data_IF_117455592768
#
_entry.id   IF_117455592768
#
_cell.length_a   1.000
_cell.length_b   1.000
_cell.length_c   1.000
_cell.angle_alpha   90.00
_cell.angle_beta   90.00
_cell.angle_gamma   90.00
#
_symmetry.space_group_name_H-M   'P 1'
#
loop_
_entity.id
_entity.type
_entity.pdbx_description
1 polymer ?
#
# COMPACT_ATOMS: atom_id res chain seq x y z
N UNK A 1 -43.42 12.27 -70.58
CA UNK A 1 -44.34 11.98 -69.09
C UNK A 1 -43.28 11.01 -68.26
N UNK A 2 -42.64 12.85 -67.60
CA UNK A 2 -41.65 12.19 -66.42
C UNK A 2 -41.89 11.56 -65.82
N UNK A 3 -41.63 10.27 -64.94
CA UNK A 3 -41.76 9.68 -63.62
C UNK A 3 -40.79 10.30 -62.95
N UNK A 4 -40.80 10.72 -61.53
CA UNK A 4 -40.40 11.22 -60.16
C UNK A 4 -40.18 10.44 -59.50
N UNK A 5 -38.80 9.92 -58.84
CA UNK A 5 -38.41 9.07 -58.10
C UNK A 5 -38.67 9.38 -56.79
N UNK A 6 -39.49 8.97 -56.14
CA UNK A 6 -39.85 8.67 -54.98
C UNK A 6 -38.75 8.98 -53.46
N UNK A 7 -38.66 10.16 -52.86
CA UNK A 7 -37.81 10.20 -51.48
C UNK A 7 -39.08 9.56 -50.78
N UNK A 8 -38.39 7.90 -50.37
CA UNK A 8 -39.15 6.90 -49.26
C UNK A 8 -38.02 6.14 -48.68
N UNK A 9 -36.52 6.48 -48.47
CA UNK A 9 -35.77 4.91 -47.84
C UNK A 9 -34.72 5.54 -46.68
N UNK A 10 -34.66 7.07 -46.50
CA UNK A 10 -33.55 7.49 -45.39
C UNK A 10 -34.12 7.38 -43.94
N UNK A 11 -35.31 8.12 -43.65
CA UNK A 11 -36.20 8.03 -42.57
C UNK A 11 -36.43 6.91 -41.27
N UNK A 12 -36.81 6.03 -41.81
CA UNK A 12 -36.57 4.72 -41.46
C UNK A 12 -35.09 3.96 -41.05
N UNK A 13 -34.12 4.67 -41.56
CA UNK A 13 -33.07 3.83 -41.16
C UNK A 13 -32.26 4.70 -40.15
N UNK A 14 -32.50 6.17 -39.90
CA UNK A 14 -31.58 6.93 -38.98
C UNK A 14 -32.90 6.64 -37.89
N UNK A 15 -34.07 6.47 -37.76
CA UNK A 15 -34.82 6.05 -36.39
C UNK A 15 -34.58 4.96 -36.33
N UNK A 16 -34.33 4.05 -36.87
CA UNK A 16 -33.65 2.73 -36.14
C UNK A 16 -32.02 2.62 -35.33
N UNK A 17 -31.45 3.08 -35.89
CA UNK A 17 -30.10 3.67 -35.55
C UNK A 17 -30.42 4.54 -34.28
N UNK A 18 -31.37 5.39 -33.58
CA UNK A 18 -31.25 5.84 -32.88
C UNK A 18 -31.97 5.23 -31.58
N UNK A 19 -33.11 4.37 -31.93
CA UNK A 19 -33.94 3.35 -30.96
C UNK A 19 -32.75 2.54 -30.47
N UNK A 20 -31.53 1.87 -31.17
CA UNK A 20 -30.96 0.89 -31.10
C UNK A 20 -29.50 1.82 -29.99
N UNK A 21 -29.09 2.88 -30.24
CA UNK A 21 -28.35 3.58 -29.50
C UNK A 21 -28.81 3.96 -27.99
N UNK A 22 -30.51 4.41 -28.07
CA UNK A 22 -31.05 4.43 -26.82
C UNK A 22 -30.84 3.47 -25.49
N UNK A 23 -31.19 2.11 -26.64
CA UNK A 23 -31.34 0.75 -25.90
C UNK A 23 -29.74 1.08 -25.21
N UNK A 24 -29.06 0.93 -25.88
CA UNK A 24 -27.51 0.19 -25.37
C UNK A 24 -27.30 1.22 -24.28
N UNK A 25 -27.78 2.66 -24.18
CA UNK A 25 -27.34 3.87 -23.29
C UNK A 25 -28.28 3.57 -21.99
N UNK A 26 -29.42 3.17 -22.26
CA UNK A 26 -30.69 2.58 -20.88
C UNK A 26 -29.95 1.56 -20.42
N UNK A 27 -29.44 0.62 -21.05
CA UNK A 27 -28.60 -0.64 -21.01
C UNK A 27 -27.63 -0.15 -19.77
N UNK A 28 -26.62 0.93 -20.25
CA UNK A 28 -25.53 0.94 -19.35
C UNK A 28 -25.65 1.69 -18.42
N UNK A 29 -26.69 2.55 -18.70
CA UNK A 29 -27.28 3.34 -17.33
C UNK A 29 -27.40 2.51 -15.74
N UNK A 30 -28.43 1.46 -16.63
CA UNK A 30 -28.77 0.65 -15.49
C UNK A 30 -28.07 -0.75 -15.12
N UNK A 31 -26.97 -0.67 -15.76
CA UNK A 31 -25.27 -1.62 -14.98
C UNK A 31 -24.23 -0.60 -14.50
N UNK A 32 -24.65 0.90 -14.74
CA UNK A 32 -23.54 1.66 -14.32
C UNK A 32 -24.22 2.11 -12.37
N UNK A 33 -26.14 2.13 -12.61
CA UNK A 33 -26.81 2.46 -11.57
C UNK A 33 -26.71 0.89 -10.58
N UNK A 34 -26.57 -0.57 -10.78
CA UNK A 34 -26.33 -1.21 -10.64
C UNK A 34 -24.70 -1.85 -9.63
N UNK A 35 -23.93 -0.75 -10.04
CA UNK A 35 -22.59 -1.04 -9.57
C UNK A 35 -22.48 0.15 -8.95
N UNK A 36 -23.33 1.21 -9.16
CA UNK A 36 -23.23 2.19 -7.85
C UNK A 36 -23.83 1.33 -6.46
N UNK A 37 -25.35 0.96 -6.68
CA UNK A 37 -25.55 0.35 -5.75
C UNK A 37 -24.54 -0.86 -4.90
N UNK A 38 -24.20 -1.12 -5.44
CA UNK A 38 -23.12 -2.37 -5.21
C UNK A 38 -21.66 -1.71 -4.22
N UNK A 39 -21.33 -0.73 -4.55
CA UNK A 39 -20.45 0.22 -4.54
C UNK A 39 -21.06 0.59 -3.11
N UNK A 40 -21.93 1.14 -3.03
CA UNK A 40 -22.60 2.03 -1.85
C UNK A 40 -23.04 0.88 -0.42
N UNK A 41 -23.56 -0.29 -1.28
CA UNK A 41 -22.90 -1.62 0.06
C UNK A 41 -21.82 -1.50 0.35
N UNK A 42 -21.15 -1.47 -0.34
CA UNK A 42 -19.51 -1.92 0.31
C UNK A 42 -18.98 -1.12 0.65
N UNK A 43 -19.11 0.33 0.79
CA UNK A 43 -18.95 0.90 1.71
C UNK A 43 -19.54 1.48 2.78
N UNK A 44 -20.70 0.95 3.20
CA UNK A 44 -21.59 0.81 4.12
C UNK A 44 -20.72 -0.23 4.93
N UNK A 45 -20.84 -1.71 4.31
CA UNK A 45 -20.22 -2.47 5.40
C UNK A 45 -18.60 -2.80 5.91
N UNK A 46 -18.11 -1.81 5.18
CA UNK A 46 -16.79 -1.34 5.36
C UNK A 46 -16.55 -0.15 6.55
N UNK A 47 -17.67 0.88 6.79
CA UNK A 47 -17.97 1.57 7.43
C UNK A 47 -18.19 0.96 8.92
N UNK A 48 -19.11 -0.58 8.65
CA UNK A 48 -19.52 -1.46 9.87
C UNK A 48 -18.19 -2.01 10.24
N UNK A 49 -17.31 -2.68 9.61
CA UNK A 49 -15.92 -3.03 9.71
C UNK A 49 -15.56 -2.12 10.62
N UNK A 50 -15.28 -0.84 9.68
CA UNK A 50 -14.46 0.02 10.62
C UNK A 50 -14.75 0.51 11.93
N UNK A 51 -16.13 0.77 12.38
CA UNK A 51 -16.53 1.16 13.78
C UNK A 51 -16.37 -0.27 14.73
N UNK A 52 -16.44 -1.55 14.10
CA UNK A 52 -16.31 -2.57 15.21
C UNK A 52 -14.58 -2.71 15.20
N UNK A 53 -13.42 -2.42 14.58
CA UNK A 53 -12.35 -2.50 14.74
C UNK A 53 -12.10 -1.19 15.65
N UNK A 54 -12.93 -0.02 15.23
CA UNK A 54 -12.20 1.08 16.82
C UNK A 54 -12.86 0.50 17.82
N UNK A 55 -13.79 0.36 18.17
CA UNK A 55 -14.88 -0.31 19.45
C UNK A 55 -13.74 -1.34 19.67
N UNK A 56 -13.30 -2.46 18.96
CA UNK A 56 -12.43 -3.20 19.86
C UNK A 56 -11.08 -3.00 20.48
N UNK A 57 -10.38 -1.80 18.81
CA UNK A 57 -9.39 -0.88 19.56
C UNK A 57 -9.44 -0.41 20.90
N UNK A 58 -10.69 0.54 21.34
CA UNK A 58 -10.90 0.99 22.60
C UNK A 58 -11.13 0.60 23.75
N UNK A 59 -11.55 -0.82 23.59
CA UNK A 59 -11.34 -1.99 24.79
C UNK A 59 -10.31 -2.59 24.88
N UNK A 60 -9.47 -2.80 23.70
CA UNK A 60 -8.09 -3.19 24.25
C UNK A 60 -7.29 -1.97 24.82
N UNK A 61 -7.49 -0.83 24.31
CA UNK A 61 -6.57 0.37 25.18
C UNK A 61 -7.21 0.60 26.68
N UNK A 62 -8.19 0.63 26.72
CA UNK A 62 -8.77 0.88 28.23
C UNK A 62 -8.42 -0.66 29.09
N UNK A 63 -8.18 -1.73 28.58
CA UNK A 63 -7.55 -3.05 28.95
C UNK A 63 -6.59 -3.10 29.36
N UNK A 64 -5.53 -2.39 28.58
CA UNK A 64 -3.86 -1.69 28.39
C UNK A 64 -3.96 -1.01 29.79
N UNK A 65 -4.74 0.34 29.45
CA UNK A 65 -4.27 1.61 30.60
C UNK A 65 -5.26 0.52 32.31
N UNK A 66 -5.76 -0.35 32.13
CA UNK A 66 -6.29 -1.08 33.62
C UNK A 66 -4.76 -1.96 33.98
N UNK A 67 -4.63 -2.25 33.17
CA UNK A 67 -3.47 -3.37 33.18
C UNK A 67 -2.12 -1.95 33.80
N UNK A 68 -1.85 -1.51 32.89
CA UNK A 68 -0.95 0.05 33.61
C UNK A 68 -0.94 0.23 34.91
N UNK A 69 -2.16 0.73 35.09
CA UNK A 69 -2.75 1.31 36.61
C UNK A 69 -2.82 0.01 37.10
N UNK A 70 -2.83 -1.00 37.38
CA UNK A 70 -3.04 -2.47 38.51
C UNK A 70 -1.20 -2.63 38.74
N UNK A 71 -0.32 -2.56 38.08
CA UNK A 71 1.01 -2.74 38.06
C UNK A 71 1.47 -1.49 38.85
N UNK A 72 1.35 -0.20 38.79
CA UNK A 72 1.45 1.07 39.40
C UNK A 72 1.26 1.05 40.78
N UNK A 73 -0.27 -0.02 41.09
CA UNK A 73 -0.63 0.26 42.26
C UNK A 73 -0.63 -1.06 42.96
N UNK A 74 0.98 -1.70 42.70
CA UNK A 74 1.06 -2.79 43.25
C UNK A 74 -0.14 -4.00 43.70
N UNK A 75 -0.71 -3.93 42.93
CA UNK A 75 -2.28 -4.86 43.30
C UNK A 75 -2.29 -6.50 42.58
N UNK A 76 -2.46 -7.23 42.91
CA UNK A 76 -2.67 -8.64 42.01
C UNK A 76 -3.59 -8.43 40.90
N UNK A 77 -3.43 -9.19 40.16
CA UNK A 77 -4.26 -9.14 38.62
C UNK A 77 -5.19 -10.19 39.16
N UNK A 78 -6.44 -9.90 38.47
CA UNK A 78 -7.78 -10.90 38.94
C UNK A 78 -7.37 -11.17 36.96
N UNK A 79 -7.73 -12.92 36.93
CA UNK A 79 -7.19 -13.62 35.90
C UNK A 79 -6.11 -13.98 35.09
N UNK A 80 -5.44 -14.13 35.68
CA UNK A 80 -4.24 -15.50 35.12
C UNK A 80 -5.23 -16.79 35.27
N UNK A 81 -5.18 -17.75 34.27
CA UNK A 81 -5.41 -18.95 34.09
C UNK A 81 -4.39 -19.91 35.00
N UNK A 82 -4.93 -20.28 36.26
CA UNK A 82 -3.92 -21.49 37.21
C UNK A 82 -3.96 -22.56 35.97
N UNK A 83 -2.91 -23.09 35.42
CA UNK A 83 -2.57 -24.09 35.03
C UNK A 83 -1.06 -24.16 34.58
N UNK A 84 0.10 -24.42 36.11
CA UNK A 84 1.36 -24.80 35.81
C UNK A 84 0.94 -25.58 37.00
N UNK A 85 2.25 -26.85 36.59
CA UNK A 85 2.40 -27.51 37.58
C UNK A 85 3.23 -27.85 38.82
N UNK A 86 2.62 -27.83 40.33
CA UNK A 86 3.52 -27.65 41.49
C UNK A 86 4.64 -29.03 40.85
N UNK A 87 5.85 -28.76 40.81
CA UNK A 87 7.16 -29.77 41.69
C UNK A 87 8.33 -29.13 41.33
N UNK A 88 8.84 -29.15 42.93
CA UNK A 88 10.54 -28.82 43.24
C UNK A 88 11.26 -28.31 43.83
N UNK A 89 11.12 -28.72 45.13
CA UNK A 89 11.32 -28.25 46.46
C UNK A 89 12.66 -27.50 46.74
N UNK A 90 13.51 -27.06 47.61
CA UNK A 90 14.24 -25.77 47.91
C UNK A 90 15.41 -26.10 48.17
N UNK A 91 16.50 -25.27 47.48
CA UNK A 91 17.89 -25.36 47.85
C UNK A 91 17.84 -23.68 48.22
N UNK A 92 18.71 -23.89 49.79
CA UNK A 92 19.14 -23.04 51.16
C UNK A 92 20.25 -22.24 50.35
N UNK A 93 20.83 -20.95 50.72
CA UNK A 93 22.18 -20.82 50.54
C UNK A 93 22.52 -19.37 50.54
N UNK A 94 22.12 -18.84 51.73
CA UNK A 94 23.03 -17.81 52.64
C UNK A 94 24.14 -16.91 52.29
N UNK A 95 24.28 -15.87 52.65
CA UNK A 95 24.89 -14.24 53.17
C UNK A 95 25.42 -13.72 52.30
N UNK A 96 24.52 -12.68 53.17
CA UNK A 96 25.90 -11.32 53.47
C UNK A 96 26.21 -9.89 52.73
N UNK A 97 25.30 -9.17 52.98
CA UNK A 97 25.93 -7.59 53.13
C UNK A 97 26.47 -7.03 52.13
N UNK A 98 25.56 -5.56 51.93
CA UNK A 98 26.50 -5.15 52.68
C UNK A 98 26.19 -3.49 51.60
N UNK A 99 25.98 -2.23 52.14
CA UNK A 99 25.92 -0.95 52.21
C UNK A 99 25.96 0.04 50.81
N UNK A 100 25.14 0.48 50.83
CA UNK A 100 25.23 2.33 50.76
C UNK A 100 25.22 2.61 49.25
N UNK A 101 24.26 3.71 49.12
CA UNK A 101 24.50 4.48 47.92
C UNK A 101 23.58 4.92 47.35
N UNK A 102 22.26 5.89 47.58
CA UNK A 102 21.37 6.43 46.28
C UNK A 102 22.63 7.17 45.41
N UNK A 103 22.02 6.58 43.75
CA UNK A 103 23.16 7.51 42.82
C UNK A 103 21.45 7.89 42.34
N UNK A 104 22.19 8.98 41.70
CA UNK A 104 20.50 9.68 40.80
C UNK A 104 21.03 8.97 39.53
N UNK A 105 19.58 9.16 39.34
CA UNK A 105 18.78 7.87 37.95
C UNK A 105 19.78 8.93 36.85
N UNK A 106 19.75 8.64 35.44
CA UNK A 106 20.32 9.05 34.82
C UNK A 106 19.21 9.39 33.83
N UNK A 107 19.22 10.54 33.57
CA UNK A 107 18.46 11.37 32.97
C UNK A 107 19.30 11.27 31.58
N UNK A 108 19.45 10.09 30.63
CA UNK A 108 19.89 9.74 29.34
C UNK A 108 18.54 9.63 28.45
N UNK A 109 17.52 10.42 28.16
CA UNK A 109 17.12 10.51 26.86
C UNK A 109 18.03 10.14 25.21
N UNK A 110 18.83 9.22 25.72
CA UNK A 110 19.93 8.71 24.55
C UNK A 110 19.20 9.12 22.80
N UNK A 111 20.04 9.91 22.57
CA UNK A 111 19.24 9.97 21.09
C UNK A 111 19.73 8.88 20.03
N UNK A 112 18.51 8.08 19.91
CA UNK A 112 18.44 7.23 18.83
C UNK A 112 19.01 7.12 18.49
N UNK A 113 20.30 6.47 17.78
CA UNK A 113 21.26 6.93 16.62
C UNK A 113 20.05 6.39 15.39
N UNK A 114 20.11 7.62 14.52
CA UNK A 114 19.53 7.96 13.14
C UNK A 114 20.02 6.35 11.68
N UNK A 115 19.57 5.60 11.97
CA UNK A 115 20.19 4.59 11.20
C UNK A 115 19.88 3.16 11.85
N UNK A 116 19.43 2.89 12.92
CA UNK A 116 18.89 1.16 13.24
C UNK A 116 17.73 0.79 12.92
N UNK A 117 17.56 0.28 12.05
CA UNK A 117 16.67 -0.59 11.37
C UNK A 117 15.71 -1.44 12.55
N UNK A 118 14.60 -1.34 13.04
CA UNK A 118 13.94 -2.31 13.98
C UNK A 118 13.97 -3.47 13.55
N UNK A 119 14.28 -4.29 14.76
CA UNK A 119 13.95 -5.83 14.67
C UNK A 119 12.86 -5.56 13.64
N UNK A 120 12.82 -6.68 12.50
CA UNK A 120 11.75 -7.22 11.93
C UNK A 120 10.53 -7.78 12.89
N UNK A 121 9.64 -8.07 12.97
CA UNK A 121 8.53 -8.60 13.49
C UNK A 121 8.65 -10.02 13.05
N UNK A 122 9.60 -11.49 13.75
CA UNK A 122 9.40 -12.90 13.71
C UNK A 122 8.04 -12.91 13.05
N UNK A 123 7.88 -12.80 11.75
CA UNK A 123 6.68 -13.30 10.69
C UNK A 123 6.88 -14.03 9.71
N UNK A 124 5.33 -14.21 9.18
CA UNK A 124 5.63 -14.81 7.66
C UNK A 124 5.86 -13.39 6.62
N UNK A 125 6.40 -14.15 5.46
CA UNK A 125 7.00 -13.16 4.31
C UNK A 125 5.65 -12.02 4.11
N UNK A 126 4.43 -12.52 4.25
CA UNK A 126 3.48 -11.48 4.06
C UNK A 126 3.47 -10.57 5.38
N UNK A 127 3.83 -10.59 6.46
CA UNK A 127 4.03 -10.13 7.58
C UNK A 127 4.86 -8.74 7.41
N UNK A 128 6.13 -10.10 7.01
CA UNK A 128 7.55 -8.27 6.79
C UNK A 128 7.09 -7.52 5.64
N UNK A 129 6.17 -8.20 4.53
CA UNK A 129 5.76 -7.23 3.20
C UNK A 129 4.55 -6.02 4.20
N UNK A 130 3.65 -6.59 5.05
CA UNK A 130 2.88 -5.66 5.43
C UNK A 130 3.74 -4.75 6.50
N UNK A 131 4.57 -4.77 7.44
CA UNK A 131 5.14 -4.31 7.66
C UNK A 131 5.80 -3.03 7.72
N UNK A 132 6.61 -3.19 6.45
CA UNK A 132 7.11 -2.46 5.49
C UNK A 132 6.16 -1.45 4.86
N UNK A 133 5.05 -1.59 4.62
CA UNK A 133 3.75 -0.93 4.16
C UNK A 133 3.29 -0.22 4.72
N UNK A 134 3.58 -0.67 6.34
CA UNK A 134 2.95 0.16 7.71
C UNK A 134 3.86 1.35 7.43
N UNK A 135 5.29 1.13 7.47
CA UNK A 135 6.32 2.44 7.78
C UNK A 135 5.70 3.34 6.69
N UNK A 136 5.76 2.91 4.96
CA UNK A 136 5.21 3.56 4.10
C UNK A 136 4.02 4.74 4.36
N UNK A 137 2.60 3.92 5.05
CA UNK A 137 1.65 4.69 5.47
C UNK A 137 1.71 5.47 6.54
N UNK A 138 2.89 5.99 7.50
CA UNK A 138 3.01 6.54 8.49
C UNK A 138 3.95 7.58 8.17
N UNK A 139 4.77 7.47 6.35
CA UNK A 139 5.59 8.32 5.56
C UNK A 139 6.46 8.31 6.70
N UNK A 140 7.18 7.23 7.33
CA UNK A 140 8.54 6.82 7.47
C UNK A 140 9.40 6.07 6.30
N UNK A 141 9.65 6.73 5.72
CA UNK A 141 10.51 6.91 4.69
C UNK A 141 11.76 6.05 4.91
N UNK A 142 12.64 6.63 6.27
CA UNK A 142 13.76 5.84 5.99
C UNK A 142 13.69 4.49 6.83
N UNK A 143 12.73 4.19 7.61
CA UNK A 143 12.29 2.78 8.03
C UNK A 143 11.42 2.00 6.91
N UNK A 144 10.27 2.48 5.98
CA UNK A 144 10.04 1.60 4.71
C UNK A 144 10.85 1.40 4.18
N UNK A 145 12.38 2.34 3.56
CA UNK A 145 13.33 1.67 2.56
C UNK A 145 14.13 0.56 3.44
N UNK A 146 14.33 0.83 4.90
CA UNK A 146 15.49 -0.18 5.16
C UNK A 146 14.75 -1.50 5.15
N UNK A 147 13.33 -1.50 5.63
CA UNK A 147 12.54 -2.61 5.64
C UNK A 147 12.31 -3.29 4.48
N UNK A 148 12.36 -2.59 3.51
CA UNK A 148 11.52 -2.69 1.89
C UNK A 148 12.91 -3.50 1.28
N UNK A 149 14.06 -2.69 1.55
CA UNK A 149 15.44 -3.29 0.62
C UNK A 149 15.74 -4.62 1.82
N UNK A 150 15.57 -5.20 2.61
CA UNK A 150 15.56 -6.00 3.82
C UNK A 150 14.64 -7.21 3.39
N UNK A 151 13.73 -6.92 2.51
CA UNK A 151 12.16 -7.74 2.00
C UNK A 151 12.75 -8.27 1.04
N UNK A 152 13.91 -7.40 -0.06
CA UNK A 152 13.83 -7.89 -1.24
C UNK A 152 15.05 -8.59 -0.89
N UNK A 153 16.02 -8.49 -0.42
CA UNK A 153 17.38 -9.56 0.57
C UNK A 153 17.03 -10.85 0.77
N UNK A 154 16.03 -10.72 1.54
CA UNK A 154 15.45 -12.27 2.34
C UNK A 154 14.97 -12.96 1.50
N UNK A 155 13.40 -12.17 0.53
CA UNK A 155 12.60 -12.88 0.09
C UNK A 155 12.51 -12.17 -1.55
N UNK A 156 13.17 -11.68 -2.13
CA UNK A 156 13.65 -11.95 -3.82
C UNK A 156 12.91 -12.26 -4.90
N UNK A 157 12.99 -13.97 -4.34
CA UNK A 157 12.87 -14.45 -5.31
C UNK A 157 10.71 -15.18 -4.90
N UNK A 158 10.31 -14.24 -4.74
CA UNK A 158 8.74 -14.57 -3.53
C UNK A 158 8.13 -13.59 -4.69
N UNK A 159 6.45 -13.84 -5.15
CA UNK A 159 5.41 -13.08 -6.03
C UNK A 159 5.48 -11.54 -5.62
N UNK A 160 5.91 -11.41 -4.09
CA UNK A 160 5.77 -10.08 -3.21
C UNK A 160 6.31 -9.57 -3.91
N UNK A 161 8.04 -10.27 -4.27
CA UNK A 161 9.04 -8.74 -4.40
C UNK A 161 8.72 -7.93 -5.59
N UNK A 162 8.30 -8.37 -6.63
CA UNK A 162 8.09 -7.39 -7.85
C UNK A 162 7.21 -6.00 -6.99
N UNK A 163 5.99 -6.38 -6.55
CA UNK A 163 5.40 -5.16 -5.23
C UNK A 163 5.94 -4.60 -4.31
N UNK A 164 7.31 -5.11 -3.31
CA UNK A 164 7.89 -4.76 -3.02
C UNK A 164 8.84 -3.53 -3.84
N UNK A 165 9.73 -4.47 -4.68
CA UNK A 165 10.33 -2.91 -5.57
C UNK A 165 9.79 -1.94 -5.89
N UNK A 166 8.39 -1.81 -6.56
CA UNK A 166 7.87 -1.15 -6.45
C UNK A 166 7.46 0.12 -5.45
N UNK A 167 6.78 -0.22 -4.13
CA UNK A 167 6.94 0.21 -3.10
C UNK A 167 8.36 0.74 -2.95
N UNK A 168 9.34 0.07 -2.57
CA UNK A 168 10.83 0.80 -2.56
C UNK A 168 10.94 2.14 -3.65
N UNK A 169 10.71 1.69 -5.10
CA UNK A 169 10.58 2.71 -5.98
C UNK A 169 9.44 4.26 -5.50
N UNK A 170 8.02 4.47 -4.96
CA UNK A 170 7.79 5.24 -4.60
C UNK A 170 8.31 5.86 -3.22
N UNK A 171 8.48 5.29 -2.22
CA UNK A 171 9.35 5.56 -1.15
C UNK A 171 10.31 6.66 -1.48
N UNK A 172 11.26 6.75 -2.70
CA UNK A 172 12.33 6.83 -3.02
C UNK A 172 11.39 8.21 -4.14
N UNK A 173 10.79 8.21 -4.66
CA UNK A 173 10.00 9.20 -5.25
C UNK A 173 9.09 10.63 -4.05
N UNK A 174 8.91 9.57 -3.15
CA UNK A 174 7.97 10.06 -2.16
C UNK A 174 8.78 11.17 -1.37
N UNK A 175 10.37 10.75 -1.31
CA UNK A 175 11.23 11.88 -0.83
C UNK A 175 11.64 12.71 -1.84
N UNK A 176 11.48 12.64 -2.88
CA UNK A 176 11.95 13.40 -4.25
C UNK A 176 13.08 12.61 -4.50
N UNK A 177 13.46 11.95 -4.17
CA UNK A 177 14.59 11.10 -4.39
C UNK A 177 14.54 10.03 -6.44
N UNK A 178 14.48 11.39 -6.98
CA UNK A 178 13.79 11.19 -8.19
C UNK A 178 14.86 9.70 -9.21
N UNK A 179 16.15 10.36 -8.97
CA UNK A 179 17.30 8.95 -9.91
C UNK A 179 17.04 7.53 -8.95
N UNK A 180 16.93 7.75 -7.72
CA UNK A 180 16.80 6.57 -7.58
C UNK A 180 15.35 5.74 -7.62
N UNK A 181 14.70 6.47 -7.47
CA UNK A 181 13.36 5.98 -7.81
C UNK A 181 13.18 5.65 -9.29
N UNK A 182 13.62 6.25 -10.32
CA UNK A 182 13.88 6.03 -11.95
C UNK A 182 14.95 4.59 -11.61
N UNK A 183 15.77 4.73 -10.86
CA UNK A 183 16.68 2.99 -11.13
C UNK A 183 16.02 1.79 -10.41
N UNK A 184 15.14 2.24 -9.29
CA UNK A 184 14.45 1.16 -8.98
C UNK A 184 13.28 0.59 -9.82
N UNK A 185 12.77 1.54 -10.50
CA UNK A 185 11.67 1.43 -10.90
C UNK A 185 12.14 0.29 -12.35
N UNK A 186 12.85 1.08 -12.68
CA UNK A 186 14.16 0.48 -13.81
C UNK A 186 14.15 -1.23 -13.56
N UNK A 187 14.80 -1.15 -12.69
CA UNK A 187 15.08 -2.39 -12.04
C UNK A 187 13.78 -3.88 -12.01
N UNK A 188 12.98 -3.18 -10.90
CA UNK A 188 12.07 -3.90 -11.12
C UNK A 188 11.22 -4.48 -12.55
N UNK A 189 11.24 -3.26 -13.53
CA UNK A 189 10.84 -3.61 -15.09
C UNK A 189 11.52 -5.14 -15.78
N UNK A 190 12.69 -5.17 -15.10
CA UNK A 190 13.94 -5.99 -15.35
C UNK A 190 13.95 -7.54 -14.85
N UNK A 191 14.06 -7.52 -13.21
CA UNK A 191 13.67 -8.28 -12.38
C UNK A 191 12.20 -9.50 -12.33
N UNK A 192 11.67 -8.15 -12.44
CA UNK A 192 10.01 -8.90 -12.12
C UNK A 192 9.22 -8.31 -13.30
N UNK A 193 9.56 -8.76 -14.49
CA UNK A 193 8.58 -8.22 -15.48
C UNK A 193 6.68 -8.35 -15.66
N UNK A 194 7.06 -9.58 -15.10
CA UNK A 194 5.34 -10.29 -15.07
C UNK A 194 5.03 -9.97 -13.60
N UNK A 195 5.37 -9.24 -12.90
CA UNK A 195 4.72 -8.22 -11.58
C UNK A 195 3.40 -7.51 -11.41
N UNK A 196 2.24 -7.90 -11.08
CA UNK A 196 1.43 -7.27 -10.64
C UNK A 196 1.50 -5.67 -11.33
N UNK A 197 2.79 -5.13 -10.11
CA UNK A 197 3.17 -4.03 -10.18
C UNK A 197 3.88 -3.60 -11.37
N UNK A 198 4.46 -4.24 -12.48
CA UNK A 198 5.19 -4.08 -13.81
C UNK A 198 4.08 -2.48 -14.41
N UNK A 199 2.99 -2.40 -15.20
CA UNK A 199 2.57 -1.25 -15.45
C UNK A 199 2.65 0.01 -14.76
N UNK A 200 2.94 -0.17 -13.62
CA UNK A 200 2.40 0.89 -12.71
C UNK A 200 4.23 1.55 -12.22
N UNK A 201 5.12 0.44 -12.66
CA UNK A 201 6.10 0.85 -12.55
C UNK A 201 6.41 1.79 -13.47
N UNK A 202 6.42 1.23 -14.87
CA UNK A 202 6.75 1.95 -16.10
C UNK A 202 6.11 3.26 -16.27
N UNK A 203 4.49 3.83 -15.71
CA UNK A 203 4.46 4.52 -15.27
C UNK A 203 5.00 5.56 -14.49
N UNK A 204 5.69 5.01 -13.49
CA UNK A 204 6.53 6.30 -12.14
C UNK A 204 7.62 5.85 -12.65
N UNK A 205 8.43 4.95 -13.49
CA UNK A 205 9.48 5.34 -14.62
C UNK A 205 9.60 6.43 -15.08
N UNK A 206 8.36 6.87 -15.94
CA UNK A 206 8.38 7.97 -16.34
C UNK A 206 8.33 9.45 -15.95
N UNK A 207 7.27 8.84 -14.56
CA UNK A 207 7.23 10.37 -13.59
C UNK A 207 8.52 10.81 -13.19
N UNK A 208 9.18 9.97 -12.82
CA UNK A 208 10.74 9.65 -12.48
C UNK A 208 11.48 10.65 -12.91
N UNK A 209 11.61 10.28 -14.54
CA UNK A 209 12.19 10.53 -15.83
C UNK A 209 11.96 11.99 -15.68
N UNK A 210 10.73 12.40 -16.18
CA UNK A 210 10.11 13.97 -16.09
C UNK A 210 10.01 14.35 -14.71
N UNK A 211 10.50 14.26 -13.78
CA UNK A 211 11.05 15.59 -12.54
C UNK A 211 12.09 15.38 -12.43
N UNK A 212 12.86 14.65 -13.11
CA UNK A 212 14.65 14.68 -13.54
C UNK A 212 15.01 15.44 -14.80
N UNK A 213 13.82 15.59 -15.26
CA UNK A 213 14.04 16.65 -16.27
C UNK A 213 14.40 15.81 -17.70
N UNK A 214 14.27 14.74 -17.69
CA UNK A 214 14.59 13.69 -19.04
C UNK A 214 13.77 13.57 -19.71
N UNK A 215 13.00 14.78 -20.44
CA UNK A 215 11.85 14.69 -21.01
C UNK A 215 11.90 13.44 -22.01
N UNK A 216 12.60 13.46 -22.94
CA UNK A 216 12.99 12.74 -24.52
C UNK A 216 12.70 10.81 -23.71
N UNK A 217 13.47 10.66 -22.57
CA UNK A 217 13.00 9.43 -21.86
C UNK A 217 11.96 9.34 -21.41
N UNK A 218 11.22 9.81 -20.29
CA UNK A 218 9.64 9.85 -20.14
C UNK A 218 8.90 10.21 -21.46
N UNK A 219 9.08 10.87 -22.23
CA UNK A 219 7.79 10.65 -23.50
C UNK A 219 8.37 8.86 -23.80
N UNK A 220 9.13 8.50 -24.54
CA UNK A 220 9.71 7.02 -25.00
C UNK A 220 8.66 6.36 -23.70
N UNK A 221 9.00 6.31 -22.27
CA UNK A 221 8.24 5.47 -21.56
C UNK A 221 6.99 5.15 -21.43
N UNK A 222 6.13 6.74 -21.38
CA UNK A 222 4.77 6.83 -21.61
C UNK A 222 4.67 6.06 -23.21
N UNK A 223 4.81 6.60 -23.73
CA UNK A 223 4.53 5.95 -25.43
C UNK A 223 4.43 4.51 -25.59
N UNK A 224 5.43 3.81 -24.77
CA UNK A 224 6.17 2.73 -24.56
C UNK A 224 4.98 1.88 -24.24
N UNK A 225 4.27 2.36 -22.90
CA UNK A 225 3.51 1.83 -21.73
C UNK A 225 2.31 0.52 -22.18
N UNK A 226 1.48 1.71 -23.05
CA UNK A 226 0.46 0.50 -23.48
C UNK A 226 0.92 -0.82 -24.53
N UNK A 227 2.18 -0.42 -25.11
CA UNK A 227 2.64 -1.61 -26.15
C UNK A 227 3.21 -2.47 -24.97
N UNK A 228 3.28 -2.50 -24.15
CA UNK A 228 4.25 -3.50 -23.36
C UNK A 228 3.74 -4.01 -22.08
N UNK A 229 2.56 -3.40 -21.80
CA UNK A 229 1.58 -3.59 -21.08
C UNK A 229 0.08 -3.56 -21.24
N UNK A 230 -0.50 -4.46 -22.98
CA UNK A 230 -1.53 -3.85 -22.98
C UNK A 230 -3.04 -4.11 -22.20
N UNK A 231 -2.78 -4.93 -21.07
CA UNK A 231 -3.43 -5.15 -20.23
C UNK A 231 -3.77 -4.85 -19.12
N UNK A 232 -2.91 -3.32 -19.21
CA UNK A 232 -2.96 -2.47 -18.13
C UNK A 232 -4.30 -1.53 -18.00
N UNK A 233 -4.74 -1.30 -16.83
CA UNK A 233 -5.81 -0.85 -16.12
C UNK A 233 -6.14 0.53 -17.12
N UNK A 234 -6.79 0.53 -17.86
CA UNK A 234 -7.15 1.88 -17.82
C UNK A 234 -7.16 3.67 -17.14
N UNK A 235 -7.08 3.21 -15.94
CA UNK A 235 -6.85 4.42 -14.82
C UNK A 235 -4.95 4.64 -14.97
N UNK A 236 -4.10 3.31 -15.43
CA UNK A 236 -2.78 3.52 -15.37
C UNK A 236 -2.52 4.37 -17.15
N UNK A 237 -3.38 3.77 -17.97
CA UNK A 237 -3.51 4.56 -19.68
C UNK A 237 -3.63 5.56 -19.39
N UNK A 238 -4.50 5.68 -18.79
CA UNK A 238 -5.19 7.32 -18.83
C UNK A 238 -4.14 8.52 -18.27
N UNK A 239 -3.73 7.93 -16.99
CA UNK A 239 -2.22 8.79 -16.39
C UNK A 239 -1.04 8.37 -16.90
N UNK A 240 -0.52 7.36 -17.49
CA UNK A 240 0.12 7.96 -18.57
C UNK A 240 0.32 8.92 -19.68
N UNK A 241 -1.28 8.94 -20.46
CA UNK A 241 -1.10 10.21 -21.29
C UNK A 241 -1.43 11.66 -21.03
N UNK A 242 -1.67 11.70 -19.32
CA UNK A 242 -2.06 13.03 -18.62
C UNK A 242 -0.63 13.31 -18.64
N UNK A 243 0.13 12.44 -18.02
CA UNK A 243 1.77 13.05 -17.51
C UNK A 243 2.27 13.20 -18.64
N UNK A 244 2.14 12.04 -20.13
CA UNK A 244 2.99 12.66 -21.14
C UNK A 244 2.64 14.10 -21.68
N UNK A 245 1.45 14.54 -21.63
CA UNK A 245 0.87 15.92 -21.96
C UNK A 245 1.27 16.73 -21.11
N UNK A 246 1.34 16.47 -19.87
CA UNK A 246 2.25 17.52 -18.97
C UNK A 246 3.86 17.86 -18.92
N UNK A 247 4.58 17.04 -19.37
CA UNK A 247 5.62 16.59 -20.07
C UNK A 247 5.85 17.27 -21.53
N UNK A 248 4.74 17.90 -22.24
CA UNK A 248 4.99 18.32 -23.46
C UNK A 248 5.28 17.45 -24.28
N UNK A 249 5.23 16.06 -24.13
CA UNK A 249 5.22 14.53 -24.94
C UNK A 249 4.70 14.96 -26.66
N UNK A 250 5.30 14.98 -27.56
CA UNK A 250 5.38 15.08 -28.98
C UNK A 250 5.18 14.16 -29.55
#
# INVERSE_FOLDING_TARGET
VEGRPRAGGLTGATNKINAETVDRLTTRVDEMESELRQLTNQVEELGFKLGQITQQFQTYAANTDARFAALQSGQPQPGAPQNAPQGGAPVSGNSADNGGGLAPGPTNLGKVPSGSVPPQPAGTTQDQYNSALGYLRQQDYPRAEASLRRFLAEHGETDLAGSAMYWLGETYYAQAKYADAAQTFLDALKKYPQSAKSADCMLKLGMSLSALKKTPEACLTFRDLPRRFPSASQTILQRAKVEADRAHCK
#
